data_IF_587072960943
#
_entry.id   IF_587072960943
#
_cell.length_a   1.000
_cell.length_b   1.000
_cell.length_c   1.000
_cell.angle_alpha   90.00
_cell.angle_beta   90.00
_cell.angle_gamma   90.00
#
_symmetry.space_group_name_H-M   'P 1'
#
loop_
_entity.id
_entity.type
_entity.pdbx_description
1 polymer ?
#
# COMPACT_ATOMS: atom_id res chain seq x y z
N UNK A 1 1.46 -12.59 -10.83
CA UNK A 1 0.95 -11.52 -10.61
C UNK A 1 2.15 -10.74 -10.04
N UNK A 2 2.70 -10.19 -10.86
CA UNK A 2 3.79 -9.11 -9.98
C UNK A 2 2.58 -8.14 -9.08
N UNK A 3 2.86 -8.01 -7.67
CA UNK A 3 2.69 -7.20 -6.92
C UNK A 3 2.78 -5.80 -7.09
N UNK A 4 1.89 -5.08 -8.05
CA UNK A 4 1.90 -3.80 -8.10
C UNK A 4 2.44 -2.94 -7.21
N UNK A 5 4.36 -2.80 -6.77
CA UNK A 5 4.03 -1.61 -5.98
C UNK A 5 3.57 -0.36 -6.66
N UNK A 6 3.67 0.23 -7.84
CA UNK A 6 2.65 1.12 -8.30
C UNK A 6 1.12 1.13 -8.12
N UNK A 7 0.45 -0.11 -7.74
CA UNK A 7 -1.10 0.00 -7.84
C UNK A 7 -1.41 -0.07 -6.15
N UNK A 8 -0.10 -0.17 -5.69
CA UNK A 8 -0.13 0.53 -3.84
C UNK A 8 -0.09 1.58 -3.79
N UNK A 9 1.09 2.41 -4.51
CA UNK A 9 1.46 4.05 -4.43
C UNK A 9 0.05 4.44 -4.58
N UNK A 10 -0.39 4.11 -5.70
CA UNK A 10 -1.80 4.64 -6.43
C UNK A 10 -3.04 4.59 -5.76
N UNK A 11 -3.33 3.24 -4.54
CA UNK A 11 -4.21 3.05 -4.04
C UNK A 11 -4.02 4.42 -2.43
N UNK A 12 -2.92 4.35 -2.07
CA UNK A 12 -2.28 5.16 -1.20
C UNK A 12 -2.60 6.57 -1.68
N UNK A 13 -2.35 7.19 -2.59
CA UNK A 13 -2.79 8.22 -3.35
C UNK A 13 -4.20 8.74 -3.40
N UNK A 14 -5.06 7.91 -3.62
CA UNK A 14 -6.55 7.91 -3.80
C UNK A 14 -6.89 8.09 -2.32
N UNK A 15 -6.58 7.29 -1.20
CA UNK A 15 -6.88 7.11 0.09
C UNK A 15 -7.06 8.23 0.46
N UNK A 16 -5.42 8.98 0.63
CA UNK A 16 -4.81 10.17 0.99
C UNK A 16 -5.89 11.21 0.59
N UNK A 17 -5.96 11.69 -0.82
CA UNK A 17 -7.06 12.59 -1.17
C UNK A 17 -8.09 12.40 -0.74
N UNK A 18 -8.90 10.80 -0.46
CA UNK A 18 -10.09 11.33 0.05
C UNK A 18 -9.89 11.67 2.04
N UNK A 19 -8.94 11.29 2.63
CA UNK A 19 -9.06 11.82 3.79
C UNK A 19 -9.02 12.93 4.17
N UNK A 20 -8.23 13.96 3.03
CA UNK A 20 -7.99 15.57 3.20
C UNK A 20 -9.27 15.96 2.67
N UNK A 21 -10.14 15.70 1.49
CA UNK A 21 -11.03 15.90 1.35
C UNK A 21 -11.99 15.65 2.53
N UNK A 22 -12.55 14.06 2.99
CA UNK A 22 -13.85 14.60 4.17
C UNK A 22 -12.82 15.30 5.12
N UNK A 23 -11.28 15.52 5.35
CA UNK A 23 -10.86 16.13 6.76
C UNK A 23 -11.50 17.29 6.96
N UNK A 24 -11.63 18.64 5.48
CA UNK A 24 -12.05 19.73 4.99
C UNK A 24 -13.60 19.71 5.45
N UNK A 25 -14.70 18.47 5.32
CA UNK A 25 -15.57 18.44 5.12
C UNK A 25 -16.43 17.99 6.33
N UNK A 26 -15.80 17.18 7.39
CA UNK A 26 -16.16 16.52 8.36
C UNK A 26 -17.17 15.48 8.08
N UNK A 27 -17.21 14.86 6.74
CA UNK A 27 -18.56 14.10 6.49
C UNK A 27 -17.73 12.59 5.65
N UNK A 28 -18.87 11.84 6.02
CA UNK A 28 -18.15 10.28 5.71
C UNK A 28 -19.24 10.54 4.39
N UNK A 29 -17.84 9.73 3.27
CA UNK A 29 -18.29 9.43 1.64
C UNK A 29 -18.96 8.19 1.35
N UNK A 30 -19.15 7.92 0.54
CA UNK A 30 -19.66 6.09 -0.08
C UNK A 30 -18.40 6.20 -1.10
N UNK A 31 -18.03 4.96 -1.12
CA UNK A 31 -16.61 4.72 -1.95
C UNK A 31 -16.53 3.34 -1.92
N UNK A 32 -16.52 2.90 -3.41
CA UNK A 32 -16.09 1.95 -4.31
C UNK A 32 -14.78 1.58 -3.80
N UNK A 33 -14.92 0.16 -2.66
CA UNK A 33 -13.26 -0.02 -2.49
C UNK A 33 -12.15 -0.41 -3.72
N UNK A 34 -12.83 -1.34 -4.82
CA UNK A 34 -12.69 -1.70 -5.99
C UNK A 34 -13.33 -1.53 -7.14
N UNK A 35 -12.74 -1.78 -8.33
CA UNK A 35 -13.69 -1.57 -9.92
C UNK A 35 -14.67 -2.82 -9.33
N UNK A 36 -15.98 -2.37 -9.49
CA UNK A 36 -17.20 -3.05 -9.47
C UNK A 36 -17.43 -3.84 -7.84
N UNK A 37 -17.14 -3.31 -6.70
CA UNK A 37 -17.71 -3.32 -5.39
C UNK A 37 -18.84 -2.61 -5.47
N UNK A 38 -20.04 -2.71 -4.32
CA UNK A 38 -20.54 -2.32 -4.19
C UNK A 38 -20.81 -1.00 -3.08
N UNK A 39 -20.79 0.36 -3.90
CA UNK A 39 -20.42 1.50 -2.76
C UNK A 39 -20.57 1.43 -1.16
N UNK A 40 -19.26 1.32 -0.35
CA UNK A 40 -19.85 1.25 1.18
C UNK A 40 -19.13 2.74 1.57
N UNK A 41 -20.32 2.64 2.84
CA UNK A 41 -19.58 4.18 3.65
C UNK A 41 -18.60 3.88 4.42
N UNK A 42 -17.31 4.40 3.89
CA UNK A 42 -16.32 4.79 4.88
C UNK A 42 -16.15 5.91 5.26
N UNK A 43 -15.91 5.69 6.66
CA UNK A 43 -15.22 6.78 7.27
C UNK A 43 -13.73 7.08 7.10
N UNK A 44 -13.82 8.58 7.43
CA UNK A 44 -11.86 8.92 7.54
C UNK A 44 -11.31 8.20 8.66
N UNK A 45 -11.45 7.46 9.30
CA UNK A 45 -10.72 6.21 10.45
C UNK A 45 -10.28 4.95 8.87
N UNK A 46 -11.85 4.32 8.22
CA UNK A 46 -11.29 3.39 7.71
C UNK A 46 -10.51 3.58 6.41
N UNK A 47 -10.48 5.04 6.01
CA UNK A 47 -9.81 5.02 4.84
C UNK A 47 -8.30 5.56 5.77
N UNK A 48 -7.96 5.84 6.24
CA UNK A 48 -6.88 5.88 7.10
C UNK A 48 -6.18 4.17 7.36
N UNK A 49 -6.60 3.24 7.64
CA UNK A 49 -6.80 2.25 8.17
C UNK A 49 -5.80 1.49 6.51
N UNK A 50 -7.04 1.89 5.33
CA UNK A 50 -6.53 1.41 3.92
C UNK A 50 -5.14 1.77 3.67
N UNK A 51 -4.80 3.27 3.86
CA UNK A 51 -3.63 3.58 3.61
C UNK A 51 -2.50 3.48 4.64
N UNK A 52 -2.71 2.97 6.10
CA UNK A 52 -1.57 2.48 7.46
C UNK A 52 -0.97 0.42 6.25
N UNK A 53 -2.61 0.02 6.13
CA UNK A 53 -2.37 -1.38 5.39
C UNK A 53 -1.64 -1.37 3.94
N UNK A 54 -1.74 -0.65 3.01
CA UNK A 54 -1.11 -0.44 2.25
C UNK A 54 -0.09 -0.26 2.34
N UNK A 55 0.92 0.92 3.03
CA UNK A 55 2.15 1.33 3.45
C UNK A 55 2.73 -0.62 4.40
N UNK A 56 2.47 -0.97 5.32
CA UNK A 56 2.42 -2.35 5.41
C UNK A 56 2.98 -2.96 4.62
N UNK A 57 2.17 -3.32 4.04
CA UNK A 57 2.43 -3.91 2.20
C UNK A 57 4.10 -3.89 1.79
N UNK A 58 4.06 -2.21 1.50
CA UNK A 58 5.24 -2.03 0.42
C UNK A 58 6.25 -1.79 1.55
N UNK A 59 6.40 -1.84 2.59
CA UNK A 59 7.66 -2.33 3.66
C UNK A 59 7.77 -3.74 3.94
N UNK A 60 6.75 -4.82 3.59
CA UNK A 60 7.46 -6.28 3.41
C UNK A 60 7.91 -6.96 2.17
N UNK A 61 7.04 -5.77 0.84
CA UNK A 61 8.12 -5.73 -0.57
C UNK A 61 9.37 -5.36 -0.29
N UNK A 62 9.74 -3.96 0.01
CA UNK A 62 10.97 -3.65 0.44
C UNK A 62 11.71 -4.74 1.39
N UNK A 63 11.57 -4.88 2.29
CA UNK A 63 11.98 -5.96 3.20
C UNK A 63 12.42 -7.29 2.47
N UNK A 64 11.57 -8.00 1.74
CA UNK A 64 11.88 -9.05 1.23
C UNK A 64 12.72 -9.06 -0.17
N UNK A 65 12.61 -7.64 -0.69
CA UNK A 65 13.61 -6.97 -1.86
C UNK A 65 15.12 -7.11 -0.98
N UNK A 66 15.35 -6.12 -0.22
CA UNK A 66 16.93 -6.65 0.79
C UNK A 66 17.12 -7.78 1.01
N UNK A 67 16.43 -8.23 1.61
CA UNK A 67 17.14 -9.86 2.41
C UNK A 67 17.56 -10.54 1.02
N UNK A 68 16.82 -10.56 -0.43
CA UNK A 68 17.04 -11.16 -1.37
C UNK A 68 18.24 -10.94 -2.08
N UNK A 69 18.69 -9.32 -2.22
CA UNK A 69 19.70 -8.56 -2.35
C UNK A 69 21.05 -9.22 -1.45
N UNK A 70 20.85 -9.55 -0.21
CA UNK A 70 21.69 -9.40 1.28
C UNK A 70 22.17 -10.97 0.65
N UNK A 71 21.60 -11.97 0.57
CA UNK A 71 21.81 -13.05 0.23
C UNK A 71 22.23 -13.22 -1.29
N UNK A 72 22.19 -12.81 -2.13
CA UNK A 72 23.00 -12.28 -3.57
C UNK A 72 24.22 -12.30 -3.39
N UNK A 73 24.30 -11.27 -2.60
CA UNK A 73 25.55 -10.53 -1.97
C UNK A 73 26.46 -11.99 -1.33
N UNK A 74 26.18 -12.47 0.05
CA UNK A 74 26.63 -13.27 0.06
C UNK A 74 27.16 -14.94 -0.61
N UNK A 75 26.03 -15.09 -1.55
CA UNK A 75 26.40 -16.35 -2.58
C UNK A 75 27.27 -15.66 -3.85
N UNK A 76 27.56 -14.88 -3.77
CA UNK A 76 28.60 -14.24 -4.57
C UNK A 76 30.28 -14.35 -3.59
N UNK A 77 30.18 -14.12 -2.41
CA UNK A 77 31.31 -14.15 -1.50
C UNK A 77 31.47 -15.53 -1.45
N UNK A 78 30.82 -16.31 -1.00
CA UNK A 78 30.82 -17.49 -0.83
C UNK A 78 31.11 -18.41 -2.04
N UNK A 79 31.09 -18.24 -3.40
CA UNK A 79 31.70 -18.71 -4.51
C UNK A 79 32.96 -18.38 -5.53
N UNK A 80 33.52 -17.05 -4.82
CA UNK A 80 34.70 -16.48 -5.05
C UNK A 80 36.33 -16.96 -4.10
N UNK A 81 36.22 -18.09 -3.35
CA UNK A 81 36.37 -18.73 -2.54
C UNK A 81 37.25 -19.91 -2.26
#
# INVERSE_FOLDING_TARGET
>A
MEENKEYLHERIKHFQSLIDYMSERGQRYYLEKDWFDNPTLISIEEAKKEVEQAQEKLELLHRRSVIGCILQLLHRLFHLG
#
